data_IF_421984313293
#
_entry.id   IF_421984313293
#
_cell.length_a   1.000
_cell.length_b   1.000
_cell.length_c   1.000
_cell.angle_alpha   90.00
_cell.angle_beta   90.00
_cell.angle_gamma   90.00
#
_symmetry.space_group_name_H-M   'P 1'
#
loop_
_entity.id
_entity.type
_entity.pdbx_description
1 polymer ?
#
# COMPACT_ATOMS: atom_id res chain seq x y z
N UNK A 1 -26.35 18.51 9.69
CA UNK A 1 -26.59 18.27 8.72
C UNK A 1 -25.26 18.06 7.73
N UNK A 2 -25.24 19.28 7.35
CA UNK A 2 -24.01 19.11 6.31
C UNK A 2 -22.93 18.40 6.46
N UNK A 3 -22.75 17.93 7.85
CA UNK A 3 -20.93 17.87 8.91
C UNK A 3 -21.40 16.01 8.69
N UNK A 4 -22.49 15.51 8.87
CA UNK A 4 -23.09 14.05 8.54
C UNK A 4 -22.86 13.39 7.42
N UNK A 5 -23.32 14.88 6.53
CA UNK A 5 -23.21 14.18 4.90
C UNK A 5 -21.85 14.19 4.33
N UNK A 6 -21.06 15.03 4.78
CA UNK A 6 -19.73 15.27 4.31
C UNK A 6 -18.71 13.82 5.60
N UNK A 7 -19.34 13.95 6.23
CA UNK A 7 -18.68 12.08 6.71
C UNK A 7 -18.60 11.31 6.39
N UNK A 8 -19.82 11.07 5.92
CA UNK A 8 -20.76 9.78 5.10
C UNK A 8 -20.17 10.14 3.70
N UNK A 9 -19.77 10.92 3.06
CA UNK A 9 -18.98 11.21 1.87
C UNK A 9 -17.39 10.68 1.74
N UNK A 10 -17.27 11.22 2.67
CA UNK A 10 -15.38 10.54 2.95
C UNK A 10 -15.21 9.56 3.55
N UNK A 11 -16.40 8.85 3.85
CA UNK A 11 -16.13 7.56 4.48
C UNK A 11 -16.20 6.82 3.08
N UNK A 12 -16.99 6.90 2.33
CA UNK A 12 -17.46 6.68 1.03
C UNK A 12 -16.58 6.30 -0.22
N UNK A 13 -15.89 7.68 -0.12
CA UNK A 13 -14.46 7.54 -0.88
C UNK A 13 -13.36 7.07 0.03
N UNK A 14 -13.09 6.96 1.00
CA UNK A 14 -12.21 5.95 1.61
C UNK A 14 -12.41 4.48 1.26
N UNK A 15 -13.98 4.10 1.05
CA UNK A 15 -13.93 2.19 1.02
C UNK A 15 -13.96 2.20 -0.68
N UNK A 16 -14.08 3.83 -1.44
CA UNK A 16 -13.73 2.97 -2.97
C UNK A 16 -12.59 2.82 -3.21
N UNK A 17 -11.25 3.93 -2.25
CA UNK A 17 -9.86 3.91 -2.29
C UNK A 17 -9.59 2.76 -1.90
N UNK A 18 -9.85 2.12 -0.77
CA UNK A 18 -9.70 0.74 -0.60
C UNK A 18 -9.99 -0.55 -1.62
N UNK A 19 -10.82 -0.80 -2.31
CA UNK A 19 -11.10 -1.58 -3.27
C UNK A 19 -10.01 -1.05 -4.40
N UNK A 20 -9.50 0.17 -4.46
CA UNK A 20 -8.69 0.07 -5.68
C UNK A 20 -7.41 -0.46 -5.38
N UNK A 21 -7.33 -0.27 -3.86
CA UNK A 21 -6.03 -0.77 -3.51
C UNK A 21 -5.97 -2.69 -3.62
N UNK A 22 -7.27 -2.72 -3.01
CA UNK A 22 -7.31 -4.19 -2.89
C UNK A 22 -7.32 -4.93 -4.87
N UNK A 23 -8.04 -4.09 -5.50
CA UNK A 23 -7.82 -4.61 -6.81
C UNK A 23 -6.19 -4.87 -7.27
N UNK A 24 -5.42 -3.80 -7.06
CA UNK A 24 -4.09 -3.67 -7.52
C UNK A 24 -3.44 -4.14 -6.85
N UNK A 25 -3.77 -4.55 -5.79
CA UNK A 25 -2.79 -5.26 -5.08
C UNK A 25 -3.06 -6.82 -5.47
N UNK A 26 -3.87 -7.92 -6.06
CA UNK A 26 -4.59 -8.96 -6.45
C UNK A 26 -3.50 -8.94 -7.56
N UNK A 27 -4.07 -7.44 -8.61
CA UNK A 27 -3.30 -7.77 -9.84
C UNK A 27 -1.68 -7.94 -9.93
N UNK A 28 -1.14 -7.40 -9.21
CA UNK A 28 0.33 -7.17 -8.87
C UNK A 28 0.34 -8.39 -8.28
N UNK A 29 0.32 -8.93 -7.33
CA UNK A 29 0.29 -10.37 -7.19
C UNK A 29 0.65 -11.88 -8.09
N UNK A 30 -0.50 -11.30 -9.16
CA UNK A 30 -1.01 -12.42 -10.36
C UNK A 30 0.21 -12.07 -11.70
N UNK A 31 0.63 -10.98 -11.45
CA UNK A 31 1.51 -10.82 -12.43
C UNK A 31 2.90 -9.66 -12.23
N UNK A 32 3.29 -8.90 -13.10
CA UNK A 32 4.33 -8.02 -13.10
C UNK A 32 3.68 -6.29 -13.15
N UNK A 33 3.95 -5.26 -12.14
CA UNK A 33 3.96 -4.29 -12.44
C UNK A 33 3.11 -3.55 -13.73
N UNK A 34 4.39 -4.07 -14.53
CA UNK A 34 4.04 -3.30 -16.13
C UNK A 34 2.96 -3.87 -16.37
N UNK A 35 2.15 -5.15 -16.26
CA UNK A 35 0.92 -5.66 -16.34
C UNK A 35 -0.54 -5.03 -15.90
N UNK A 36 -0.01 -4.01 -14.32
CA UNK A 36 -1.22 -3.68 -14.11
C UNK A 36 -1.17 -2.68 -15.31
N UNK A 37 -2.77 -2.17 -15.23
CA UNK A 37 -2.73 -0.75 -16.02
C UNK A 37 -4.44 -0.19 -15.02
N UNK A 38 -4.66 1.03 -14.82
CA UNK A 38 -5.86 1.48 -14.76
C UNK A 38 -6.80 0.86 -15.29
N UNK A 39 -7.10 0.69 -16.55
CA UNK A 39 -7.66 -0.26 -17.68
C UNK A 39 -8.28 -1.39 -16.79
N UNK A 40 -7.04 -2.12 -16.62
CA UNK A 40 -6.82 -3.25 -15.79
C UNK A 40 -7.67 -3.44 -14.39
N UNK A 41 -6.85 -2.29 -13.92
CA UNK A 41 -7.90 -2.10 -12.45
C UNK A 41 -9.26 -2.16 -12.31
N UNK A 42 -9.51 -1.30 -13.74
CA UNK A 42 -11.31 -1.02 -13.77
C UNK A 42 -12.29 -2.16 -14.01
N UNK A 43 -11.57 -3.13 -15.02
CA UNK A 43 -12.09 -4.25 -15.09
C UNK A 43 -11.72 -5.38 -13.86
N UNK A 44 -11.07 -5.50 -13.06
CA UNK A 44 -11.36 -6.48 -11.97
C UNK A 44 -12.30 -5.81 -10.86
N UNK A 45 -12.20 -4.91 -10.67
CA UNK A 45 -13.54 -3.87 -9.90
C UNK A 45 -14.86 -3.91 -10.53
N UNK A 46 -14.91 -4.24 -12.15
CA UNK A 46 -16.20 -4.40 -12.60
C UNK A 46 -16.79 -2.32 -12.90
N UNK A 47 -16.23 -1.87 -12.68
CA UNK A 47 -15.87 -0.49 -12.90
C UNK A 47 -15.61 0.19 -14.33
N UNK A 48 -16.28 1.72 -14.75
CA UNK A 48 -15.90 1.94 -15.91
C UNK A 48 -14.88 2.95 -15.56
N UNK A 49 -14.02 3.15 -16.66
CA UNK A 49 -12.83 4.12 -16.14
C UNK A 49 -12.73 5.43 -15.64
N UNK A 50 -13.79 5.87 -16.36
CA UNK A 50 -14.44 7.25 -15.73
C UNK A 50 -14.94 7.34 -14.56
N UNK A 51 -15.26 6.35 -14.24
CA UNK A 51 -15.75 5.88 -12.23
C UNK A 51 -14.53 5.71 -11.44
N UNK A 52 -13.58 5.01 -12.36
CA UNK A 52 -11.90 4.71 -11.52
C UNK A 52 -10.97 6.40 -11.57
N UNK A 53 -11.40 7.16 -12.68
CA UNK A 53 -10.64 8.39 -12.61
C UNK A 53 -11.17 9.35 -11.27
N UNK A 54 -12.40 9.09 -11.06
CA UNK A 54 -12.62 9.76 -10.07
C UNK A 54 -12.42 10.09 -8.56
N UNK A 55 -11.40 8.96 -8.51
CA UNK A 55 -10.79 8.44 -7.09
C UNK A 55 -8.86 8.47 -7.32
N UNK A 56 -8.50 8.36 -8.55
CA UNK A 56 -7.35 8.22 -8.60
C UNK A 56 -7.11 8.38 -10.31
N UNK A 57 -5.46 9.15 -10.50
CA UNK A 57 -5.19 9.93 -11.59
C UNK A 57 -4.01 8.55 -12.25
N UNK A 58 -3.39 7.99 -11.46
CA UNK A 58 -2.24 7.42 -11.90
C UNK A 58 -2.03 6.01 -11.43
N UNK A 59 -2.00 4.71 -11.04
CA UNK A 59 -0.92 3.85 -10.65
C UNK A 59 -0.43 3.95 -10.02
N UNK A 60 0.76 5.13 -10.16
CA UNK A 60 2.14 4.87 -9.58
C UNK A 60 1.69 5.66 -8.20
N UNK A 61 0.29 6.74 -8.06
CA UNK A 61 -0.01 6.57 -7.13
C UNK A 61 -1.27 5.81 -5.75
N UNK A 62 -1.31 4.65 -6.79
CA UNK A 62 -1.87 3.58 -5.96
C UNK A 62 -1.01 2.72 -5.71
N UNK A 63 0.01 2.44 -6.24
CA UNK A 63 1.67 1.92 -5.41
C UNK A 63 1.77 2.65 -4.30
N UNK A 64 2.09 3.86 -4.37
CA UNK A 64 2.65 4.38 -3.12
C UNK A 64 1.70 4.03 -1.95
N UNK A 65 0.16 4.28 -2.34
CA UNK A 65 -0.43 4.14 -1.33
C UNK A 65 -0.36 2.72 -0.28
N UNK A 66 -0.03 1.66 -1.43
CA UNK A 66 -0.04 0.61 -0.89
C UNK A 66 1.49 0.70 -0.15
N UNK A 67 2.59 0.92 -0.75
CA UNK A 67 3.95 1.20 -0.04
C UNK A 67 4.18 1.39 1.42
N UNK A 68 3.21 2.57 1.64
CA UNK A 68 2.71 3.45 3.17
C UNK A 68 1.89 2.56 3.86
N UNK A 69 0.91 1.95 3.33
CA UNK A 69 -0.21 0.76 4.62
C UNK A 69 1.01 -0.42 4.51
N UNK A 70 1.84 -0.79 3.83
CA UNK A 70 2.54 -1.83 4.57
C UNK A 70 3.93 -1.63 5.00
N UNK A 71 4.63 -0.62 4.59
CA UNK A 71 5.11 -0.05 5.95
C UNK A 71 4.55 0.98 7.25
N UNK A 72 3.35 0.98 7.09
CA UNK A 72 2.76 1.16 8.64
C UNK A 72 2.67 0.09 9.33
N UNK A 73 2.49 -0.96 8.40
CA UNK A 73 2.24 -2.31 8.79
C UNK A 73 3.38 -2.69 9.63
N UNK A 74 4.24 -2.90 9.16
CA UNK A 74 5.70 -3.39 9.44
C UNK A 74 6.10 -2.45 10.91
N UNK A 75 6.08 -1.01 10.51
CA UNK A 75 6.60 0.14 11.81
C UNK A 75 5.91 -0.30 13.08
N UNK A 76 4.27 -0.96 12.82
CA UNK A 76 3.87 -1.28 14.15
C UNK A 76 4.01 -2.03 14.42
N UNK A 77 4.34 -3.52 13.59
CA UNK A 77 4.79 -4.91 14.03
C UNK A 77 6.07 -4.65 15.21
N UNK A 78 7.26 -3.77 14.84
CA UNK A 78 8.17 -3.28 15.58
C UNK A 78 8.20 -2.51 16.64
N UNK A 79 7.01 -2.20 16.66
CA UNK A 79 6.78 -1.29 17.81
C UNK A 79 5.98 -2.32 18.92
N UNK A 80 4.99 -3.24 18.54
CA UNK A 80 4.64 -4.21 19.20
C UNK A 80 5.78 -4.83 20.12
N UNK A 81 6.83 -5.56 19.18
CA UNK A 81 8.21 -6.27 19.55
C UNK A 81 8.71 -5.33 20.57
N UNK A 82 8.76 -4.19 20.69
CA UNK A 82 10.19 -3.33 21.36
C UNK A 82 9.04 -2.77 22.72
N UNK A 83 7.88 -3.03 22.80
CA UNK A 83 6.83 -2.52 24.07
C UNK A 83 7.47 -2.41 24.81
N UNK A 84 7.30 -0.83 25.47
CA UNK A 84 7.83 -1.18 26.76
C UNK A 84 9.19 -1.49 27.37
N UNK A 85 9.91 -1.86 26.71
CA UNK A 85 11.69 -1.87 26.64
C UNK A 85 12.65 -0.99 26.59
N UNK A 86 13.52 -0.77 27.71
CA UNK A 86 14.22 0.24 27.49
C UNK A 86 15.70 -0.42 26.66
N UNK A 87 15.59 -1.78 27.37
CA UNK A 87 17.17 -2.34 26.98
C UNK A 87 17.17 -3.76 26.11
N UNK A 88 17.54 -3.29 24.70
CA UNK A 88 17.09 -4.74 24.56
C UNK A 88 18.79 -5.26 23.96
N UNK A 89 18.91 -6.08 24.11
CA UNK A 89 20.25 -7.03 23.93
C UNK A 89 20.52 -7.11 21.99
N UNK A 90 21.62 -6.75 21.87
CA UNK A 90 22.04 -6.68 20.09
C UNK A 90 21.54 -8.21 19.76
N UNK A 91 21.48 -9.46 20.25
CA UNK A 91 21.22 -10.42 19.43
C UNK A 91 19.66 -10.15 19.49
N UNK A 92 18.77 -9.90 20.57
CA UNK A 92 17.80 -9.91 20.46
C UNK A 92 17.02 -8.83 19.52
N UNK A 93 17.56 -7.50 19.39
CA UNK A 93 17.76 -6.47 18.30
C UNK A 93 17.54 -7.29 17.14
N UNK A 94 18.53 -8.10 16.29
CA UNK A 94 18.43 -8.29 15.42
C UNK A 94 17.43 -10.02 15.07
N UNK A 95 16.87 -10.65 16.17
CA UNK A 95 15.92 -11.64 16.27
C UNK A 95 14.49 -10.68 15.91
N UNK A 96 14.82 -9.41 16.37
CA UNK A 96 13.02 -8.96 16.42
C UNK A 96 13.04 -8.20 14.88
N UNK A 97 13.90 -7.60 14.53
CA UNK A 97 14.18 -7.29 13.05
C UNK A 97 13.57 -8.40 11.84
N UNK A 98 14.40 -9.36 12.67
CA UNK A 98 14.28 -10.71 11.41
C UNK A 98 12.78 -10.97 11.60
N UNK A 99 12.16 -10.85 12.63
CA UNK A 99 10.72 -11.84 12.81
C UNK A 99 9.81 -10.48 11.56
N UNK A 100 10.01 -9.44 12.39
CA UNK A 100 8.85 -8.66 11.61
C UNK A 100 9.09 -8.69 10.28
N UNK A 101 10.15 -8.65 9.45
CA UNK A 101 10.43 -9.08 8.30
C UNK A 101 9.57 -10.02 7.60
N UNK A 102 9.87 -11.11 8.37
CA UNK A 102 9.15 -12.63 8.17
C UNK A 102 7.96 -12.50 8.56
N UNK A 103 6.79 -11.55 9.14
CA UNK A 103 5.63 -11.38 8.96
C UNK A 103 4.91 -10.38 8.41
N UNK A 104 6.32 -9.47 7.32
CA UNK A 104 5.74 -8.23 6.56
C UNK A 104 6.43 -8.70 5.24
N UNK A 105 6.58 -10.25 4.68
CA UNK A 105 7.40 -10.13 3.17
C UNK A 105 7.30 -9.28 1.95
N UNK A 106 5.66 -8.78 2.35
CA UNK A 106 5.38 -7.64 1.18
C UNK A 106 6.20 -6.31 1.25
N UNK A 107 6.46 -5.84 2.65
CA UNK A 107 7.19 -4.62 3.08
C UNK A 107 8.34 -4.28 1.53
N UNK A 108 9.43 -4.82 2.12
CA UNK A 108 10.22 -5.22 1.06
C UNK A 108 9.97 -5.09 -0.62
N UNK A 109 9.25 -6.08 -0.54
CA UNK A 109 8.73 -5.83 -2.40
C UNK A 109 8.28 -4.97 -2.96
N UNK A 110 7.66 -4.29 -1.65
CA UNK A 110 6.55 -2.60 -2.23
C UNK A 110 8.07 -1.78 -2.15
N UNK A 111 8.91 -1.79 -1.20
CA UNK A 111 10.16 -0.76 -1.33
C UNK A 111 10.75 -0.91 -2.42
N UNK A 112 11.36 -2.55 -3.05
CA UNK A 112 12.09 -2.26 -4.49
C UNK A 112 11.53 -1.60 -5.17
N UNK A 113 9.55 -1.75 -5.11
CA UNK A 113 8.89 -1.78 -6.59
C UNK A 113 9.16 0.28 -6.50
N UNK A 114 9.20 0.74 -5.62
CA UNK A 114 8.95 2.10 -5.37
C UNK A 114 10.60 3.09 -5.67
N UNK A 115 11.31 2.13 -5.05
CA UNK A 115 12.64 2.63 -5.92
C UNK A 115 12.78 2.53 -7.39
N UNK A 116 12.47 1.36 -7.83
CA UNK A 116 12.79 1.08 -9.39
C UNK A 116 11.36 2.29 -10.09
N UNK A 117 10.44 2.56 -9.26
CA UNK A 117 9.57 3.63 -10.36
C UNK A 117 10.24 5.00 -9.97
N UNK A 118 11.00 5.14 -9.12
CA UNK A 118 11.58 6.78 -8.53
C UNK A 118 12.92 7.14 -9.44
N UNK A 119 13.58 5.52 -10.26
CA UNK A 119 14.74 5.58 -10.69
C UNK A 119 14.35 5.36 -12.22
N UNK A 120 13.14 5.30 -12.61
CA UNK A 120 12.50 5.16 -14.20
C UNK A 120 11.94 6.86 -14.05
N UNK A 121 11.45 7.17 -13.34
CA UNK A 121 11.39 9.17 -13.37
C UNK A 121 11.96 9.83 -13.16
N UNK A 122 13.22 9.61 -12.98
CA UNK A 122 14.00 10.65 -12.30
C UNK A 122 15.41 10.30 -13.89
N UNK A 123 15.10 9.57 -14.44
CA UNK A 123 15.61 9.65 -15.60
C UNK A 123 15.46 10.34 -16.41
N UNK A 124 14.41 10.84 -17.10
CA UNK A 124 14.07 11.76 -17.62
C UNK A 124 14.49 13.08 -17.10
#
# INVERSE_FOLDING_TARGET
MADYIRARSAEHKAERIEEIMNASEKLFSEGSYHNVSLTNIAKELGWSRANLYKYVDTKEEIFLALYLKKQEKFVDCLLEKYNGREDVPDEEFSSIWARAFEENLEYPKYQELQHSILETNVEC
#
